data_IF_158464715775
#
_entry.id   IF_158464715775
#
_cell.length_a   1.000
_cell.length_b   1.000
_cell.length_c   1.000
_cell.angle_alpha   90.00
_cell.angle_beta   90.00
_cell.angle_gamma   90.00
#
_symmetry.space_group_name_H-M   'P 1'
#
loop_
_entity.id
_entity.type
_entity.pdbx_description
1 polymer ?
#
# COMPACT_ATOMS: atom_id res chain seq x y z
N UNK A 1 -46.78 39.45 2.08
CA UNK A 1 -45.05 39.62 1.99
C UNK A 1 -44.27 38.08 1.47
N UNK A 2 -43.27 38.45 1.00
CA UNK A 2 -42.89 37.58 0.28
C UNK A 2 -41.93 37.14 0.95
N UNK A 3 -41.80 36.00 1.75
CA UNK A 3 -40.45 35.64 2.58
C UNK A 3 -39.36 35.62 1.49
N UNK A 4 -37.97 35.91 1.93
CA UNK A 4 -36.99 35.27 1.72
C UNK A 4 -36.57 34.55 1.92
N UNK A 5 -36.52 33.45 1.04
CA UNK A 5 -35.97 32.18 1.35
C UNK A 5 -34.16 32.29 0.87
N UNK A 6 -33.72 32.41 2.10
CA UNK A 6 -32.49 32.55 1.31
C UNK A 6 -31.64 31.27 1.29
N UNK A 7 -30.62 30.97 -0.03
CA UNK A 7 -30.17 29.84 -0.13
C UNK A 7 -29.26 29.32 1.34
N UNK A 8 -29.35 28.23 1.63
CA UNK A 8 -28.50 27.87 2.81
C UNK A 8 -26.32 28.23 2.39
N UNK A 9 -25.81 28.43 2.85
CA UNK A 9 -24.21 28.80 2.83
C UNK A 9 -23.89 27.40 2.33
N UNK A 10 -23.97 27.12 0.78
CA UNK A 10 -22.84 26.11 0.62
C UNK A 10 -21.80 26.37 0.51
N UNK A 11 -20.79 26.00 1.87
CA UNK A 11 -19.31 25.84 2.01
C UNK A 11 -19.01 24.68 0.26
N UNK A 12 -18.66 25.49 -0.55
CA UNK A 12 -17.81 24.93 -1.55
C UNK A 12 -16.64 24.85 -1.35
N UNK A 13 -15.98 23.34 -0.93
CA UNK A 13 -14.76 23.06 -0.97
C UNK A 13 -14.09 23.83 -2.09
N UNK A 14 -13.07 24.34 -2.02
CA UNK A 14 -12.22 25.12 -3.00
C UNK A 14 -11.08 24.14 -4.27
N UNK A 15 -11.12 22.69 -3.45
CA UNK A 15 -10.71 21.94 -4.07
C UNK A 15 -11.09 20.46 -4.46
N UNK A 16 -11.29 20.43 -6.30
CA UNK A 16 -11.85 19.29 -6.66
C UNK A 16 -11.64 17.96 -5.88
N UNK A 17 -12.07 16.65 -6.53
CA UNK A 17 -11.21 15.25 -6.21
C UNK A 17 -10.39 15.50 -7.26
N UNK A 18 -9.96 15.63 -8.21
CA UNK A 18 -9.13 15.75 -9.31
C UNK A 18 -8.02 16.42 -8.79
N UNK A 19 -8.46 17.60 -7.81
CA UNK A 19 -7.22 18.16 -7.25
C UNK A 19 -6.32 17.26 -6.34
N UNK A 20 -7.21 16.74 -5.58
CA UNK A 20 -6.41 16.02 -4.61
C UNK A 20 -5.97 15.08 -4.95
N UNK A 21 -6.48 14.13 -5.82
CA UNK A 21 -5.62 13.01 -6.42
C UNK A 21 -4.44 13.39 -6.86
N UNK A 22 -4.39 14.59 -7.77
CA UNK A 22 -2.98 14.84 -7.87
C UNK A 22 -2.14 14.89 -7.19
N UNK A 23 -2.55 15.38 -5.88
CA UNK A 23 -1.47 16.18 -4.85
C UNK A 23 -0.82 14.50 -4.05
N UNK A 24 -2.60 13.46 -3.94
CA UNK A 24 -1.75 12.57 -3.95
C UNK A 24 -1.10 11.38 -4.61
N UNK A 25 -0.79 11.59 -5.92
CA UNK A 25 0.26 11.24 -7.00
C UNK A 25 1.44 11.86 -6.84
N UNK A 26 1.74 13.39 -6.76
CA UNK A 26 3.00 14.24 -6.40
C UNK A 26 3.50 13.36 -5.42
N UNK A 27 2.71 13.92 -4.03
CA UNK A 27 3.75 13.23 -2.58
C UNK A 27 4.01 11.84 -2.65
N UNK A 28 3.56 10.86 -4.09
CA UNK A 28 3.99 9.41 -3.93
C UNK A 28 4.91 9.33 -4.67
N UNK A 29 5.66 9.99 -5.56
CA UNK A 29 6.91 10.33 -6.34
C UNK A 29 8.02 9.96 -5.68
N UNK A 30 8.32 11.04 -4.34
CA UNK A 30 9.49 10.36 -3.44
C UNK A 30 9.89 9.00 -3.09
N UNK A 31 8.95 8.20 -2.59
CA UNK A 31 8.62 6.78 -2.33
C UNK A 31 9.07 6.09 -3.55
N UNK A 32 8.18 6.59 -4.93
CA UNK A 32 8.99 6.06 -5.83
C UNK A 32 9.77 5.98 -6.82
N UNK A 33 10.29 6.97 -6.28
CA UNK A 33 11.99 7.32 -6.83
C UNK A 33 12.71 6.53 -5.78
N UNK A 34 12.58 6.43 -4.45
CA UNK A 34 13.48 5.58 -3.73
C UNK A 34 13.34 4.42 -4.25
N UNK A 35 12.26 3.65 -4.41
CA UNK A 35 11.83 2.36 -4.61
C UNK A 35 13.08 2.15 -5.67
N UNK A 36 12.39 2.46 -6.97
CA UNK A 36 13.42 2.61 -8.34
C UNK A 36 14.56 2.37 -7.92
N UNK A 37 15.33 3.41 -7.12
CA UNK A 37 16.61 3.77 -6.60
C UNK A 37 17.12 2.62 -5.93
N UNK A 38 16.52 1.75 -5.34
CA UNK A 38 16.76 0.66 -4.33
C UNK A 38 16.46 -0.98 -4.51
N UNK A 39 15.41 -0.72 -5.81
CA UNK A 39 14.99 -1.85 -6.08
C UNK A 39 15.27 -2.17 -8.01
N UNK A 40 15.17 -1.16 -8.62
CA UNK A 40 15.71 -1.23 -10.00
C UNK A 40 14.57 -0.82 -10.87
N UNK A 41 14.51 -0.66 -12.27
CA UNK A 41 13.40 -0.20 -12.83
C UNK A 41 12.41 -1.00 -13.22
N UNK A 42 11.99 -2.32 -12.12
CA UNK A 42 10.94 -2.89 -12.76
C UNK A 42 9.96 -1.79 -11.71
N UNK A 43 9.80 -1.43 -11.07
CA UNK A 43 8.78 -0.60 -10.23
C UNK A 43 8.17 0.74 -11.94
N UNK A 44 8.91 0.86 -12.31
CA UNK A 44 8.62 1.86 -13.33
C UNK A 44 7.65 1.22 -14.08
N UNK A 45 8.04 0.34 -14.68
CA UNK A 45 7.58 -0.54 -16.07
C UNK A 45 6.25 -0.94 -15.16
N UNK A 46 6.34 -1.79 -14.31
CA UNK A 46 4.81 -1.91 -13.45
C UNK A 46 3.86 -0.83 -13.58
N UNK A 47 4.24 0.25 -13.12
CA UNK A 47 3.73 1.59 -12.95
C UNK A 47 2.98 2.04 -14.49
N UNK A 48 3.55 2.14 -15.67
CA UNK A 48 3.48 2.66 -16.69
C UNK A 48 2.42 1.64 -17.41
N UNK A 49 2.41 0.13 -17.07
CA UNK A 49 1.80 -0.76 -17.02
C UNK A 49 0.43 -0.97 -16.43
N UNK A 50 0.35 -0.46 -15.00
CA UNK A 50 -0.76 -0.42 -14.21
C UNK A 50 -1.38 0.91 -14.86
N UNK A 51 -0.94 1.91 -15.01
CA UNK A 51 -1.18 3.08 -15.64
C UNK A 51 -2.37 3.11 -16.57
N UNK A 52 -1.55 2.44 -17.88
CA UNK A 52 -2.32 2.25 -19.24
C UNK A 52 -3.34 0.95 -18.84
N UNK A 53 -3.18 -0.12 -18.18
CA UNK A 53 -4.25 -0.98 -17.99
C UNK A 53 -5.27 -0.18 -17.55
N UNK A 54 -5.76 0.17 -15.95
CA UNK A 54 -6.46 1.42 -15.36
C UNK A 54 -7.01 2.39 -15.96
N UNK A 55 -6.41 2.72 -17.04
CA UNK A 55 -7.14 4.07 -18.24
C UNK A 55 -7.88 3.42 -19.25
N UNK A 56 -7.85 2.09 -19.30
CA UNK A 56 -8.04 1.17 -20.63
C UNK A 56 -9.58 0.23 -19.86
N UNK A 57 -8.88 0.16 -18.34
CA UNK A 57 -10.41 -0.33 -17.69
C UNK A 57 -11.65 0.66 -17.64
N UNK A 58 -11.05 1.61 -16.82
CA UNK A 58 -12.29 2.57 -16.86
C UNK A 58 -12.79 3.26 -18.06
N UNK A 59 -12.24 3.21 -18.95
CA UNK A 59 -12.50 3.78 -20.10
C UNK A 59 -13.59 2.77 -20.97
N UNK A 60 -13.41 1.45 -20.80
CA UNK A 60 -14.22 0.62 -21.50
C UNK A 60 -14.91 0.57 -20.47
N UNK A 61 -15.30 0.44 -19.11
CA UNK A 61 -16.53 0.02 -17.95
C UNK A 61 -17.57 1.12 -18.47
N UNK A 62 -17.01 2.60 -18.63
CA UNK A 62 -17.55 3.58 -18.96
C UNK A 62 -18.67 3.93 -20.15
N UNK A 63 -17.84 3.14 -21.17
CA UNK A 63 -18.15 3.31 -22.33
C UNK A 63 -19.49 1.98 -22.27
N UNK A 64 -19.47 0.74 -21.45
CA UNK A 64 -20.04 -0.39 -21.55
C UNK A 64 -21.58 0.41 -20.97
N UNK A 65 -21.19 1.18 -19.81
CA UNK A 65 -22.21 2.27 -19.31
C UNK A 65 -23.00 2.91 -20.02
N UNK A 66 -22.79 3.57 -21.52
CA UNK A 66 -22.72 4.72 -22.50
C UNK A 66 -22.62 5.66 -21.37
N UNK A 67 -21.72 6.00 -20.56
CA UNK A 67 -21.26 7.75 -19.58
C UNK A 67 -20.34 7.94 -20.63
N UNK A 68 -19.56 9.14 -20.40
CA UNK A 68 -18.50 9.65 -20.95
C UNK A 68 -17.22 9.28 -19.98
N UNK A 69 -16.56 8.71 -20.69
CA UNK A 69 -15.20 7.86 -20.21
C UNK A 69 -14.13 9.49 -19.84
N UNK A 70 -14.21 10.59 -20.37
CA UNK A 70 -14.05 11.75 -20.10
C UNK A 70 -13.82 12.09 -18.66
N UNK A 71 -15.15 12.13 -18.73
CA UNK A 71 -15.48 12.63 -17.24
C UNK A 71 -14.87 11.67 -15.68
N UNK A 72 -15.05 10.52 -15.96
CA UNK A 72 -14.27 9.37 -15.20
C UNK A 72 -13.14 9.59 -14.75
N UNK A 73 -11.98 9.67 -15.98
CA UNK A 73 -10.69 9.54 -15.72
C UNK A 73 -10.45 11.23 -15.48
N UNK A 74 -10.48 12.01 -15.58
CA UNK A 74 -10.70 13.22 -15.09
C UNK A 74 -10.34 13.09 -13.54
N UNK A 75 -10.79 12.37 -12.85
CA UNK A 75 -10.89 12.53 -11.29
C UNK A 75 -9.48 11.54 -10.68
N UNK A 76 -8.74 11.58 -11.78
CA UNK A 76 -7.09 10.62 -11.57
C UNK A 76 -7.37 9.34 -10.65
N UNK A 77 -8.81 9.13 -10.00
CA UNK A 77 -8.57 8.04 -9.23
C UNK A 77 -8.53 6.69 -9.60
N UNK A 78 -8.94 6.11 -10.89
CA UNK A 78 -8.07 4.89 -10.98
C UNK A 78 -6.30 5.13 -11.65
N UNK A 79 -6.00 6.22 -11.84
CA UNK A 79 -4.33 6.15 -11.63
C UNK A 79 -3.93 5.87 -10.30
N UNK A 80 -4.56 7.00 -9.01
CA UNK A 80 -4.29 6.91 -7.91
C UNK A 80 -3.91 5.15 -7.29
N UNK A 81 -5.29 4.20 -7.83
CA UNK A 81 -5.41 2.91 -7.49
C UNK A 81 -4.19 1.72 -8.37
N UNK A 82 -3.94 2.37 -9.59
CA UNK A 82 -3.10 1.72 -10.03
C UNK A 82 -1.51 1.89 -9.73
N UNK A 83 -1.13 3.45 -9.44
CA UNK A 83 0.02 3.38 -8.69
C UNK A 83 0.18 2.58 -7.25
N UNK A 84 -0.92 2.76 -6.18
CA UNK A 84 -1.30 1.79 -4.99
C UNK A 84 -0.58 0.59 -5.53
N UNK A 85 -0.90 -0.10 -6.31
CA UNK A 85 -1.07 -1.70 -6.88
C UNK A 85 0.39 -2.10 -7.30
N UNK A 86 0.63 -0.73 -8.31
CA UNK A 86 1.99 -1.03 -8.67
C UNK A 86 3.27 -1.06 -8.15
N UNK A 87 3.34 0.11 -6.81
CA UNK A 87 4.32 -0.15 -6.16
C UNK A 87 4.07 -1.42 -5.01
N UNK A 88 3.20 -1.60 -4.81
CA UNK A 88 2.20 -2.97 -3.62
C UNK A 88 3.43 -4.41 -3.97
N UNK A 89 3.49 -4.10 -5.38
CA UNK A 89 3.61 -5.94 -5.79
C UNK A 89 5.25 -5.76 -6.58
N UNK A 90 5.86 -7.00 -6.59
CA UNK A 90 6.85 -7.42 -6.59
C UNK A 90 7.28 -6.44 -8.12
N UNK A 91 8.93 -5.69 -7.96
CA UNK A 91 9.01 -4.69 -9.31
C UNK A 91 9.12 -5.75 -10.55
N UNK A 92 9.46 -7.02 -9.98
CA UNK A 92 9.50 -7.96 -11.82
C UNK A 92 8.75 -8.85 -11.73
N UNK A 93 7.20 -8.66 -11.15
CA UNK A 93 6.57 -9.30 -11.13
C UNK A 93 6.01 -9.74 -12.61
N UNK A 94 5.18 -10.68 -13.32
CA UNK A 94 4.87 -10.71 -14.87
C UNK A 94 3.75 -10.18 -14.83
N UNK A 95 3.82 -9.45 -16.16
CA UNK A 95 2.69 -8.49 -16.62
C UNK A 95 1.27 -8.58 -16.36
N UNK A 96 1.24 -10.22 -16.11
CA UNK A 96 -0.23 -10.31 -16.29
C UNK A 96 -0.71 -10.54 -14.63
N UNK A 97 -0.30 -10.79 -13.64
CA UNK A 97 0.12 -10.32 -12.29
C UNK A 97 -1.37 -8.77 -11.86
N UNK A 98 -0.41 -7.48 -12.71
CA UNK A 98 -0.91 -6.20 -12.11
C UNK A 98 -2.52 -6.27 -13.22
N UNK A 99 -2.54 -6.68 -14.23
CA UNK A 99 -3.68 -6.69 -14.89
C UNK A 99 -4.87 -7.53 -14.33
N UNK A 100 -4.70 -8.81 -13.90
CA UNK A 100 -5.40 -9.07 -12.97
C UNK A 100 -5.69 -9.02 -12.05
N UNK A 101 -4.80 -7.88 -11.07
CA UNK A 101 -5.14 -7.19 -9.76
C UNK A 101 -5.96 -5.96 -9.97
N UNK A 102 -5.55 -5.35 -11.32
CA UNK A 102 -6.58 -3.97 -11.85
C UNK A 102 -8.35 -4.53 -12.28
N UNK A 103 -8.05 -5.44 -13.02
CA UNK A 103 -9.75 -6.08 -13.13
C UNK A 103 -10.00 -5.85 -11.87
N UNK A 104 -10.02 -6.60 -10.96
CA UNK A 104 -9.89 -6.68 -9.59
C UNK A 104 -10.80 -5.56 -8.74
N UNK A 105 -9.38 -4.24 -8.84
CA UNK A 105 -9.71 -3.29 -8.44
C UNK A 105 -10.41 -2.38 -9.05
N UNK A 106 -10.47 -2.23 -10.29
CA UNK A 106 -11.32 -1.11 -11.12
C UNK A 106 -12.62 -1.60 -11.76
N UNK A 107 -12.89 -2.97 -12.17
CA UNK A 107 -14.34 -3.42 -12.61
C UNK A 107 -14.96 -4.08 -11.33
N UNK A 108 -14.44 -4.83 -10.31
CA UNK A 108 -14.89 -5.19 -8.87
C UNK A 108 -15.59 -4.40 -7.88
N UNK A 109 -14.01 -3.58 -7.77
CA UNK A 109 -14.28 -2.96 -6.27
C UNK A 109 -14.70 -1.81 -6.24
N UNK A 110 -14.23 -0.85 -7.17
CA UNK A 110 -14.58 0.25 -8.05
C UNK A 110 -16.30 0.22 -8.46
N UNK A 111 -15.86 -0.50 -9.82
CA UNK A 111 -17.36 -0.12 -10.33
C UNK A 111 -18.80 -1.15 -10.22
N UNK A 112 -18.80 -2.69 -10.12
CA UNK A 112 -19.35 -3.06 -9.60
C UNK A 112 -20.52 -2.52 -8.12
N UNK A 113 -19.90 -2.04 -7.58
CA UNK A 113 -20.17 -1.38 -6.40
C UNK A 113 -20.94 0.28 -6.73
N UNK A 114 -20.94 0.36 -8.15
CA UNK A 114 -21.64 2.08 -8.41
C UNK A 114 -20.56 2.82 -9.00
N UNK A 115 -19.37 2.90 -8.72
CA UNK A 115 -17.97 3.75 -9.06
C UNK A 115 -17.41 4.62 -7.79
N UNK A 116 -16.79 5.81 -7.98
CA UNK A 116 -16.14 6.60 -6.68
C UNK A 116 -16.89 6.91 -6.10
N UNK A 117 -16.55 6.51 -4.63
CA UNK A 117 -17.14 7.27 -3.75
C UNK A 117 -18.73 5.93 -2.98
N UNK A 118 -18.41 4.55 -4.10
CA UNK A 118 -19.55 3.71 -3.59
C UNK A 118 -19.11 2.41 -2.87
N UNK A 119 -17.76 2.50 -3.12
CA UNK A 119 -16.85 1.44 -2.52
C UNK A 119 -16.60 1.33 -1.01
N UNK A 120 -17.08 -0.03 -0.49
CA UNK A 120 -16.86 -0.37 0.79
C UNK A 120 -15.89 -0.15 1.59
N UNK A 121 -14.70 -0.80 0.52
CA UNK A 121 -13.30 -1.45 0.59
C UNK A 121 -12.17 -0.14 -0.37
N UNK A 122 -11.04 0.17 0.17
CA UNK A 122 -10.13 0.40 -0.94
C UNK A 122 -9.88 -0.35 -1.84
N UNK A 123 -9.79 -0.14 -3.29
CA UNK A 123 -9.84 -1.06 -4.91
C UNK A 123 -8.36 -1.38 -4.56
N UNK A 124 -7.75 -0.76 -4.44
CA UNK A 124 -6.20 -1.10 -4.33
C UNK A 124 -5.33 -2.47 -3.56
N UNK A 125 -6.13 -2.29 -2.44
CA UNK A 125 -5.84 -3.84 -1.19
C UNK A 125 -6.58 -4.82 -1.70
N UNK A 126 -7.80 -4.76 -2.09
CA UNK A 126 -8.63 -5.45 -2.66
C UNK A 126 -7.72 -6.75 -3.74
N UNK A 127 -7.25 -5.89 -4.53
CA UNK A 127 -6.72 -6.08 -5.66
C UNK A 127 -5.36 -6.81 -4.99
N UNK A 128 -4.89 -6.21 -4.08
CA UNK A 128 -3.62 -6.93 -3.48
C UNK A 128 -3.75 -8.41 -3.00
N UNK A 129 -5.05 -8.43 -1.99
CA UNK A 129 -4.77 -9.37 -1.32
C UNK A 129 -5.85 -10.45 -2.49
N UNK A 130 -6.49 -10.62 -3.43
CA UNK A 130 -6.92 -11.24 -4.03
C UNK A 130 -5.42 -11.68 -5.02
N UNK A 131 -4.60 -11.30 -5.11
CA UNK A 131 -3.23 -11.45 -6.44
C UNK A 131 -2.41 -11.82 -4.88
N UNK A 132 -2.61 -11.83 -3.57
CA UNK A 132 -1.72 -12.53 -2.43
C UNK A 132 -2.21 -13.93 -2.59
N UNK A 133 -3.36 -14.14 -2.38
CA UNK A 133 -4.34 -15.30 -1.92
C UNK A 133 -4.01 -16.14 -3.10
N UNK A 134 -4.22 -15.15 -4.64
CA UNK A 134 -4.18 -16.33 -5.66
C UNK A 134 -2.91 -16.94 -6.23
N UNK A 135 -1.87 -15.80 -5.80
CA UNK A 135 -0.45 -15.94 -6.87
C UNK A 135 0.43 -15.64 -5.75
N UNK A 136 0.42 -16.30 -4.85
CA UNK A 136 1.78 -16.23 -3.38
C UNK A 136 2.71 -15.98 -3.97
N UNK A 137 3.28 -17.29 -5.38
CA UNK A 137 4.82 -17.30 -5.23
C UNK A 137 5.16 -16.15 -6.05
N UNK A 138 4.07 -15.42 -7.16
CA UNK A 138 5.01 -13.87 -7.64
C UNK A 138 4.76 -13.01 -6.74
N UNK A 139 3.70 -12.68 -6.12
CA UNK A 139 3.20 -11.44 -5.18
C UNK A 139 4.58 -11.48 -3.99
N UNK A 140 5.23 -13.09 -3.53
CA UNK A 140 6.32 -12.92 -2.65
C UNK A 140 7.97 -12.88 -3.08
N UNK A 141 7.97 -13.08 -4.69
CA UNK A 141 9.26 -12.96 -5.18
C UNK A 141 9.59 -11.36 -5.45
N UNK A 142 10.26 -10.77 -4.17
CA UNK A 142 10.83 -9.62 -4.04
C UNK A 142 12.50 -9.70 -4.12
N UNK A 143 13.08 -8.75 -5.00
CA UNK A 143 14.23 -9.03 -5.47
C UNK A 143 15.01 -8.07 -4.50
N UNK A 144 16.45 -8.50 -3.93
CA UNK A 144 16.79 -8.07 -3.63
C UNK A 144 17.34 -6.69 -3.74
N UNK A 145 18.13 -5.98 -2.66
CA UNK A 145 18.39 -4.34 -2.98
C UNK A 145 19.52 -4.52 -3.65
N UNK A 146 19.51 -3.31 -4.90
CA UNK A 146 20.37 -3.08 -6.20
C UNK A 146 21.87 -3.39 -5.20
N UNK A 147 22.38 -2.76 -4.25
CA UNK A 147 23.25 -2.82 -3.13
C UNK A 147 23.84 -3.97 -2.92
N UNK A 148 22.63 -5.46 -2.74
CA UNK A 148 22.96 -7.03 -2.30
C UNK A 148 23.23 -7.42 -3.49
N UNK A 149 23.06 -6.97 -4.45
CA UNK A 149 22.95 -7.97 -6.01
C UNK A 149 24.17 -7.86 -6.98
N UNK A 150 24.92 -8.79 -7.52
CA UNK A 150 26.10 -8.53 -7.92
C UNK A 150 25.97 -7.92 -9.38
N UNK A 151 24.81 -8.20 -10.05
CA UNK A 151 24.82 -7.94 -11.38
C UNK A 151 23.02 -7.07 -10.77
N UNK A 152 23.41 -5.73 -11.01
CA UNK A 152 21.76 -5.16 -11.09
C UNK A 152 21.08 -5.26 -12.62
N UNK A 153 20.25 -5.87 -12.39
CA UNK A 153 19.38 -6.24 -13.93
C UNK A 153 18.87 -4.90 -14.63
N UNK A 154 19.46 -4.51 -15.58
CA UNK A 154 19.23 -3.30 -16.55
C UNK A 154 17.88 -3.19 -16.92
N UNK A 155 17.82 -1.87 -17.09
CA UNK A 155 16.11 -1.51 -17.96
C UNK A 155 15.57 -2.80 -19.04
N UNK A 156 16.61 -3.18 -19.63
CA UNK A 156 15.94 -4.21 -20.54
C UNK A 156 15.84 -5.34 -19.74
N UNK A 157 16.85 -6.08 -19.53
CA UNK A 157 16.43 -7.31 -19.08
C UNK A 157 15.15 -7.00 -17.71
N UNK A 158 14.74 -5.83 -17.09
CA UNK A 158 13.93 -5.65 -16.67
C UNK A 158 12.11 -5.88 -17.24
N UNK A 159 12.63 -5.59 -18.24
CA UNK A 159 11.39 -5.02 -19.27
C UNK A 159 10.80 -6.98 -19.84
N UNK A 160 12.03 -7.20 -20.63
CA UNK A 160 12.45 -8.88 -21.08
C UNK A 160 12.06 -9.62 -19.90
N UNK A 161 12.06 -9.89 -18.63
CA UNK A 161 11.90 -10.40 -17.28
C UNK A 161 10.43 -10.15 -17.38
N UNK A 162 9.65 -9.03 -17.21
CA UNK A 162 8.28 -9.01 -16.65
C UNK A 162 7.20 -9.33 -18.06
N UNK A 163 7.55 -8.90 -19.11
CA UNK A 163 6.89 -9.45 -20.39
C UNK A 163 6.96 -10.41 -21.44
N UNK A 164 8.60 -11.55 -21.15
CA UNK A 164 9.03 -12.74 -21.54
C UNK A 164 9.15 -13.38 -20.56
N UNK A 165 9.61 -13.56 -19.33
CA UNK A 165 9.91 -14.53 -18.23
C UNK A 165 11.31 -14.47 -18.10
N UNK A 166 12.22 -13.92 -19.05
CA UNK A 166 13.56 -14.48 -19.01
C UNK A 166 14.18 -13.00 -19.27
N UNK A 167 15.24 -12.96 -18.46
CA UNK A 167 16.25 -11.93 -18.79
C UNK A 167 17.15 -12.36 -20.68
N UNK A 168 18.14 -11.09 -20.57
CA UNK A 168 19.31 -11.26 -21.85
C UNK A 168 19.95 -12.26 -21.63
N UNK A 169 20.54 -12.93 -20.50
CA UNK A 169 20.83 -13.82 -20.54
C UNK A 169 20.22 -14.95 -20.43
N UNK A 170 19.12 -15.45 -21.29
CA UNK A 170 18.02 -16.46 -21.34
C UNK A 170 17.80 -16.75 -19.60
N UNK A 171 18.12 -16.40 -18.08
CA UNK A 171 17.63 -16.85 -16.84
C UNK A 171 15.93 -16.47 -16.31
N UNK A 172 15.28 -17.40 -15.94
CA UNK A 172 14.70 -16.59 -15.30
C UNK A 172 14.41 -16.01 -14.08
N UNK A 173 13.78 -15.30 -13.46
CA UNK A 173 13.58 -14.49 -12.37
C UNK A 173 13.80 -15.81 -11.12
N UNK A 174 13.30 -16.71 -11.44
CA UNK A 174 13.58 -17.95 -10.22
C UNK A 174 14.80 -18.16 -9.88
N UNK A 175 15.68 -18.20 -11.54
CA UNK A 175 16.92 -18.51 -11.70
C UNK A 175 17.90 -17.53 -10.97
N UNK A 176 17.96 -16.44 -11.21
CA UNK A 176 18.12 -15.08 -10.91
C UNK A 176 18.17 -15.33 -9.20
N UNK A 177 17.23 -15.22 -8.50
CA UNK A 177 17.01 -15.48 -6.79
C UNK A 177 17.59 -16.42 -6.56
N UNK A 178 18.19 -17.81 -6.85
CA UNK A 178 18.61 -18.51 -6.48
C UNK A 178 20.51 -18.56 -7.29
N UNK A 179 20.59 -18.08 -8.04
CA UNK A 179 21.94 -17.83 -7.77
C UNK A 179 23.07 -17.00 -7.13
N UNK A 180 22.52 -16.46 -6.26
CA UNK A 180 23.29 -15.90 -5.59
C UNK A 180 23.51 -16.16 -3.89
N UNK A 181 24.68 -16.86 -3.93
CA UNK A 181 24.78 -17.24 -2.43
C UNK A 181 24.92 -16.38 -1.67
N UNK A 182 24.40 -17.19 -0.26
CA UNK A 182 24.53 -16.76 1.34
C UNK A 182 23.35 -15.10 1.38
N UNK A 183 22.50 -14.88 0.25
CA UNK A 183 21.63 -14.11 0.38
C UNK A 183 20.38 -14.35 0.08
N UNK A 184 19.35 -14.32 0.81
CA UNK A 184 17.65 -15.12 1.24
C UNK A 184 17.49 -13.07 0.45
N UNK A 185 16.51 -13.87 -1.02
CA UNK A 185 15.75 -12.33 -1.44
C UNK A 185 14.82 -12.58 -0.70
N UNK A 186 14.87 -12.39 0.40
CA UNK A 186 12.92 -12.13 0.99
C UNK A 186 13.03 -10.71 2.02
N UNK A 187 11.71 -10.17 1.71
CA UNK A 187 11.81 -8.69 2.33
C UNK A 187 12.60 -8.92 3.93
N UNK A 188 12.76 -8.17 4.69
CA UNK A 188 13.39 -7.97 5.49
C UNK A 188 12.14 -8.58 6.90
N UNK A 189 10.69 -8.35 6.70
CA UNK A 189 9.70 -8.68 7.53
C UNK A 189 9.29 -10.40 7.11
N UNK A 190 9.61 -10.93 6.11
CA UNK A 190 9.67 -12.33 5.30
C UNK A 190 11.11 -13.07 5.69
N UNK A 191 12.51 -12.41 5.90
CA UNK A 191 13.50 -13.20 6.93
C UNK A 191 13.44 -13.33 8.11
N UNK A 192 12.68 -12.45 8.87
CA UNK A 192 12.16 -12.29 10.12
C UNK A 192 11.42 -13.60 10.45
N UNK A 193 10.31 -13.70 9.87
CA UNK A 193 9.83 -14.60 9.75
C UNK A 193 9.84 -15.65 9.78
N UNK A 194 10.59 -15.88 9.07
CA UNK A 194 10.93 -17.47 8.28
C UNK A 194 12.11 -17.91 9.30
N UNK A 195 13.17 -16.95 9.98
CA UNK A 195 14.25 -17.18 10.60
C UNK A 195 13.70 -17.83 12.10
N UNK A 196 12.66 -16.85 12.39
CA UNK A 196 11.84 -16.84 13.78
C UNK A 196 11.55 -18.60 13.82
N UNK A 197 10.77 -19.02 12.28
CA UNK A 197 10.06 -20.25 12.56
C UNK A 197 11.18 -21.61 12.31
N UNK A 198 12.14 -21.15 12.29
CA UNK A 198 13.55 -22.23 11.71
C UNK A 198 14.05 -22.11 13.36
N UNK A 199 13.37 -21.41 14.23
CA UNK A 199 13.93 -21.83 16.14
C UNK A 199 15.24 -20.79 15.97
N UNK A 200 15.51 -20.00 14.60
CA UNK A 200 16.56 -18.66 15.75
C UNK A 200 16.27 -17.33 16.53
N UNK A 201 17.37 -17.18 17.13
CA UNK A 201 16.79 -16.05 17.61
C UNK A 201 16.73 -14.58 17.03
N UNK A 202 16.11 -13.46 17.39
CA UNK A 202 16.05 -12.28 16.94
C UNK A 202 17.31 -11.34 16.95
N UNK A 203 18.18 -11.79 17.86
CA UNK A 203 19.74 -11.28 17.62
C UNK A 203 20.40 -12.15 16.29
N UNK A 204 20.25 -12.80 16.06
CA UNK A 204 20.72 -13.89 15.31
C UNK A 204 20.67 -13.55 13.86
N UNK A 205 19.02 -13.86 13.42
CA UNK A 205 18.17 -12.87 12.33
C UNK A 205 18.90 -11.42 12.28
N UNK A 206 18.97 -10.60 13.26
CA UNK A 206 19.52 -9.45 12.90
C UNK A 206 21.26 -8.68 12.47
N UNK A 207 21.78 -10.49 12.44
CA UNK A 207 23.26 -10.20 11.84
C UNK A 207 23.42 -10.50 10.26
N UNK A 208 22.51 -10.86 9.80
CA UNK A 208 22.27 -11.16 8.10
C UNK A 208 22.59 -9.95 7.49
N UNK A 209 23.15 -9.98 6.62
CA UNK A 209 23.68 -8.86 5.30
C UNK A 209 22.57 -8.21 5.42
N UNK A 210 21.13 -8.48 5.08
CA UNK A 210 20.16 -7.87 4.41
C UNK A 210 19.34 -6.64 5.47
N UNK A 211 19.64 -6.83 6.84
CA UNK A 211 19.49 -6.31 7.89
C UNK A 211 21.02 -5.33 7.76
N UNK A 212 20.85 -3.97 7.66
CA UNK A 212 21.64 -2.71 8.21
C UNK A 212 20.61 -1.17 8.38
N UNK A 213 21.34 -0.63 9.55
CA UNK A 213 20.74 0.28 9.68
C UNK A 213 19.84 0.02 10.87
N UNK A 214 18.43 0.68 10.45
CA UNK A 214 17.61 0.37 11.53
C UNK A 214 16.14 -0.45 10.97
N UNK A 215 16.34 -0.57 10.03
CA UNK A 215 15.39 -2.19 9.26
C UNK A 215 16.11 -2.87 8.96
N UNK A 216 15.63 -2.64 7.15
CA UNK A 216 16.86 -3.40 5.95
C UNK A 216 16.95 -2.41 5.37
N UNK A 217 18.33 -3.01 4.22
CA UNK A 217 18.74 -2.39 3.22
C UNK A 217 17.74 -1.35 2.37
N UNK A 218 17.39 -0.65 1.83
CA UNK A 218 16.45 0.41 1.21
C UNK A 218 15.26 0.75 1.75
N UNK A 219 14.63 -0.51 2.52
CA UNK A 219 13.48 -0.45 2.48
C UNK A 219 13.29 0.66 4.02
N UNK A 220 13.83 1.31 4.60
CA UNK A 220 13.84 2.04 5.60
C UNK A 220 14.07 3.50 4.72
N UNK A 221 14.61 3.66 4.04
CA UNK A 221 14.29 4.69 2.81
C UNK A 221 13.37 5.21 1.73
N UNK A 222 12.74 3.85 1.15
CA UNK A 222 11.61 4.01 0.81
C UNK A 222 10.27 4.18 1.92
N UNK A 223 10.37 3.53 3.07
CA UNK A 223 9.27 4.19 4.15
C UNK A 223 9.62 5.98 4.49
N UNK A 224 11.07 6.33 4.77
CA UNK A 224 11.20 7.36 4.95
C UNK A 224 10.91 8.49 3.66
N UNK A 225 10.66 8.00 3.11
CA UNK A 225 10.33 8.83 1.82
C UNK A 225 9.12 9.21 1.39
N UNK A 226 8.42 7.79 1.41
CA UNK A 226 6.41 7.77 1.46
C UNK A 226 6.44 8.86 3.09
N UNK A 227 6.77 8.49 4.20
CA UNK A 227 6.95 9.88 5.29
C UNK A 227 6.55 10.84 4.53
N UNK A 228 8.03 11.80 4.07
CA UNK A 228 8.09 12.77 3.81
C UNK A 228 7.30 13.25 2.71
N UNK A 229 6.21 12.60 1.89
CA UNK A 229 5.16 12.36 0.90
C UNK A 229 4.00 12.65 1.94
N UNK A 230 4.00 11.64 2.79
CA UNK A 230 3.16 11.85 3.73
C UNK A 230 3.10 13.46 4.69
N UNK A 231 4.08 13.82 5.02
CA UNK A 231 3.78 14.87 5.66
C UNK A 231 3.83 16.04 5.15
N UNK A 232 3.89 16.01 3.69
CA UNK A 232 3.56 17.15 2.76
C UNK A 232 2.02 17.18 2.48
N UNK A 233 1.31 15.82 2.50
CA UNK A 233 -0.11 15.82 2.57
C UNK A 233 -0.94 16.61 3.87
N UNK A 234 -0.16 16.19 4.64
CA UNK A 234 -0.74 16.83 6.27
C UNK A 234 -0.63 18.17 5.80
N UNK A 235 0.63 19.19 5.85
CA UNK A 235 0.67 20.49 5.82
C UNK A 235 -0.48 20.59 4.57
N UNK A 236 -0.12 20.50 3.72
CA UNK A 236 -1.75 20.76 2.98
C UNK A 236 -2.69 20.83 2.94
N UNK A 237 -2.96 19.89 4.12
CA UNK A 237 -4.44 19.78 4.70
C UNK A 237 -5.38 18.64 4.12
N UNK A 238 -4.75 17.56 2.86
CA UNK A 238 -5.58 17.43 2.14
C UNK A 238 -5.50 15.75 2.54
N UNK A 239 -4.93 14.64 3.45
CA UNK A 239 -5.38 14.18 4.44
C UNK A 239 -5.26 14.70 6.41
N UNK A 240 -5.72 14.11 7.12
CA UNK A 240 -6.13 14.49 8.53
C UNK A 240 -5.18 13.44 9.41
N UNK A 241 -4.39 14.27 10.26
CA UNK A 241 -3.42 13.56 10.83
C UNK A 241 -3.93 12.30 11.71
N UNK A 242 -4.94 12.34 11.99
CA UNK A 242 -5.76 11.07 12.75
C UNK A 242 -5.79 9.73 12.91
N UNK A 243 -5.79 9.34 11.49
CA UNK A 243 -5.64 7.98 10.85
C UNK A 243 -4.10 7.74 11.01
N UNK A 244 -3.09 7.89 9.88
CA UNK A 244 -1.71 8.32 10.36
C UNK A 244 -0.90 7.67 11.47
N UNK A 245 -1.46 8.71 11.95
CA UNK A 245 -0.81 8.85 14.11
C UNK A 245 -1.16 7.53 14.92
N UNK A 246 -2.69 7.69 14.83
CA UNK A 246 -3.47 6.65 15.00
C UNK A 246 -2.55 5.12 14.98
N UNK A 247 -2.81 5.32 13.68
CA UNK A 247 -1.75 3.42 13.16
C UNK A 247 -0.53 3.27 13.52
N UNK A 248 0.19 4.73 13.38
CA UNK A 248 1.54 4.18 13.82
C UNK A 248 1.73 4.18 15.20
N UNK A 249 0.92 4.81 16.13
CA UNK A 249 0.62 4.35 17.52
C UNK A 249 0.09 3.07 17.92
N UNK A 250 -0.86 2.40 17.55
CA UNK A 250 -1.07 1.11 17.36
C UNK A 250 -0.23 0.19 17.17
N UNK A 251 0.43 0.32 15.89
CA UNK A 251 1.54 -0.65 15.39
C UNK A 251 2.91 -0.51 16.57
N UNK A 252 2.87 0.56 16.94
CA UNK A 252 4.25 1.34 18.04
C UNK A 252 3.71 0.05 19.50
N UNK A 253 2.23 0.50 19.42
CA UNK A 253 2.15 0.24 21.13
C UNK A 253 1.83 -1.62 20.89
N UNK A 254 1.81 -2.05 19.96
CA UNK A 254 1.20 -3.37 20.22
C UNK A 254 2.55 -4.61 20.19
N UNK A 255 3.93 -3.61 19.72
CA UNK A 255 4.78 -3.58 18.81
C UNK A 255 5.79 -4.26 20.31
N UNK A 256 5.36 -2.86 21.37
CA UNK A 256 6.01 -2.60 22.47
C UNK A 256 5.68 -3.68 23.47
N UNK A 257 4.33 -3.72 23.52
CA UNK A 257 3.64 -4.94 24.71
C UNK A 257 4.42 -6.80 24.45
N UNK A 258 4.31 -6.79 22.71
CA UNK A 258 5.24 -7.73 22.78
C UNK A 258 6.23 -8.53 22.61
N UNK A 259 7.00 -6.80 22.69
CA UNK A 259 8.47 -7.44 23.14
C UNK A 259 8.89 -7.35 24.62
N UNK A 260 7.88 -6.89 25.34
CA UNK A 260 7.79 -6.44 26.69
C UNK A 260 7.69 -8.26 27.31
N UNK A 261 6.78 -8.57 26.58
CA UNK A 261 6.44 -10.59 26.82
C UNK A 261 7.31 -11.36 26.39
N UNK A 262 7.65 -11.10 25.33
CA UNK A 262 8.65 -12.06 24.37
C UNK A 262 9.79 -11.09 23.54
N UNK A 263 10.98 -10.78 24.05
CA UNK A 263 11.61 -10.21 23.63
C UNK A 263 12.45 -10.92 22.52
N UNK A 264 13.06 -12.20 22.78
CA UNK A 264 13.60 -12.80 21.89
C UNK A 264 13.04 -13.59 20.70
N UNK A 265 11.63 -13.38 20.17
CA UNK A 265 10.78 -13.93 19.32
C UNK A 265 10.13 -12.64 18.28
N UNK A 266 10.35 -11.57 19.16
CA UNK A 266 9.79 -10.38 18.50
C UNK A 266 10.65 -9.13 17.58
N UNK A 267 10.54 -8.47 16.59
CA UNK A 267 10.59 -7.37 16.24
C UNK A 267 11.37 -6.20 17.16
N UNK A 268 11.53 -5.50 16.69
CA UNK A 268 11.73 -3.93 17.45
C UNK A 268 10.48 -3.23 16.84
N UNK A 269 10.11 -2.33 17.67
CA UNK A 269 9.12 -1.15 16.97
C UNK A 269 9.67 -0.48 15.76
N UNK A 270 11.14 -0.70 15.69
CA UNK A 270 11.57 0.71 14.34
C UNK A 270 11.72 -0.53 13.32
N UNK A 271 11.60 -1.60 13.16
CA UNK A 271 11.89 -2.32 12.43
C UNK A 271 9.98 -2.55 11.88
N UNK A 272 9.55 -2.73 12.48
CA UNK A 272 8.02 -2.63 11.94
C UNK A 272 7.38 -1.15 11.12
N UNK A 273 8.09 -0.19 11.91
CA UNK A 273 7.47 0.81 11.34
C UNK A 273 8.47 1.44 9.75
N UNK A 274 9.62 1.17 9.62
CA UNK A 274 10.59 1.33 8.91
C UNK A 274 10.66 -0.19 8.09
N UNK A 275 10.22 -1.15 7.98
CA UNK A 275 9.67 -2.20 7.13
C UNK A 275 8.39 -2.26 6.02
N UNK A 276 8.27 -3.03 5.47
CA UNK A 276 7.12 -2.97 4.50
C UNK A 276 6.88 -1.88 4.44
N UNK A 277 5.41 -1.91 3.61
CA UNK A 277 4.38 -0.90 3.61
C UNK A 277 3.91 0.06 4.47
N UNK A 278 4.62 0.44 5.83
CA UNK A 278 4.06 0.90 6.98
C UNK A 278 3.63 2.57 6.83
N UNK A 279 4.55 3.21 5.65
CA UNK A 279 4.18 4.68 5.90
C UNK A 279 3.01 4.72 4.62
N UNK A 280 3.27 4.05 3.51
CA UNK A 280 2.69 4.05 2.65
C UNK A 280 1.08 3.76 2.89
N UNK A 281 1.32 2.27 3.79
CA UNK A 281 0.04 2.31 4.52
C UNK A 281 -0.50 2.97 4.93
N UNK A 282 -0.01 4.33 6.20
CA UNK A 282 -0.84 5.11 7.29
C UNK A 282 -1.18 5.95 6.41
N UNK A 283 0.03 6.63 5.40
CA UNK A 283 -0.23 8.06 4.61
C UNK A 283 -1.07 8.29 3.33
N UNK A 284 -0.98 7.04 2.75
CA UNK A 284 -1.72 6.84 1.35
C UNK A 284 -3.14 6.01 1.28
N UNK A 285 -3.32 4.61 1.97
CA UNK A 285 -3.65 3.72 1.69
C UNK A 285 -4.82 4.09 2.84
N UNK A 286 -4.11 4.32 3.88
CA UNK A 286 -5.83 4.13 4.91
C UNK A 286 -6.46 5.37 5.15
N UNK A 287 -6.03 6.13 4.82
CA UNK A 287 -6.27 7.86 4.40
C UNK A 287 -7.75 7.65 3.16
N UNK A 288 -7.51 6.73 2.51
CA UNK A 288 -8.64 6.77 1.32
C UNK A 288 -10.05 7.48 1.93
N UNK A 289 -10.64 8.91 1.43
CA UNK A 289 -11.86 9.54 1.99
C UNK A 289 -12.86 8.45 1.74
N UNK A 290 -12.82 7.76 0.93
CA UNK A 290 -14.21 6.78 0.71
C UNK A 290 -14.63 5.96 1.94
N UNK A 291 -13.44 4.61 1.83
CA UNK A 291 -13.26 3.46 2.64
C UNK A 291 -12.79 3.92 4.26
N UNK A 292 -12.45 5.00 4.36
CA UNK A 292 -12.30 5.30 5.83
C UNK A 292 -13.50 5.88 6.62
N UNK A 293 -13.36 5.47 8.00
CA UNK A 293 -14.22 6.45 9.02
C UNK A 293 -14.30 7.75 9.05
N UNK A 294 -15.38 8.37 8.72
CA UNK A 294 -16.13 9.54 8.90
C UNK A 294 -15.33 10.87 10.01
N UNK A 295 -15.81 10.66 11.12
CA UNK A 295 -15.56 10.86 12.57
C UNK A 295 -14.14 11.38 13.17
N UNK A 296 -14.13 12.26 13.54
CA UNK A 296 -12.61 11.89 14.29
C UNK A 296 -12.42 11.22 15.06
N UNK A 297 -13.28 10.93 16.54
CA UNK A 297 -13.08 10.08 17.07
C UNK A 297 -12.93 8.15 16.03
N UNK A 298 -13.65 8.06 15.26
CA UNK A 298 -13.56 7.07 14.76
C UNK A 298 -11.92 6.89 13.73
N UNK A 299 -12.24 7.95 13.42
CA UNK A 299 -10.55 8.02 12.46
C UNK A 299 -10.03 7.29 13.47
N UNK A 300 -9.44 7.62 14.81
CA UNK A 300 -8.38 7.17 15.78
C UNK A 300 -8.77 5.89 15.98
N UNK A 301 -9.70 5.35 16.49
CA UNK A 301 -10.05 4.03 16.57
C UNK A 301 -9.65 3.16 15.20
N UNK A 302 -10.20 3.45 14.08
CA UNK A 302 -9.67 3.02 12.74
C UNK A 302 -8.41 3.17 12.48
N UNK A 303 -7.61 4.08 13.00
CA UNK A 303 -6.10 4.06 12.51
C UNK A 303 -5.31 3.27 13.03
N UNK A 304 -5.75 3.38 14.77
CA UNK A 304 -5.28 2.46 15.91
C UNK A 304 -5.88 0.80 15.57
N UNK A 305 -6.36 0.32 15.26
CA UNK A 305 -7.15 -0.97 14.88
C UNK A 305 -6.12 -1.37 13.53
N UNK A 306 -6.03 -0.60 12.74
CA UNK A 306 -5.04 -0.90 11.54
C UNK A 306 -3.73 -1.27 11.98
N UNK A 307 -3.31 -0.34 12.60
CA UNK A 307 -2.03 -0.68 13.30
C UNK A 307 -1.49 -2.18 13.81
N UNK A 308 -2.74 -1.69 15.25
CA UNK A 308 -2.38 -3.33 15.62
C UNK A 308 -2.72 -4.26 15.18
N UNK A 309 -3.38 -4.84 13.72
CA UNK A 309 -3.92 -5.97 12.95
C UNK A 309 -2.91 -5.94 12.00
N UNK A 310 -1.74 -4.86 11.96
CA UNK A 310 -0.53 -5.32 10.90
C UNK A 310 0.46 -5.88 11.88
N UNK A 311 0.47 -5.61 12.76
CA UNK A 311 1.76 -5.65 13.73
C UNK A 311 1.43 -7.32 14.44
N UNK A 312 -0.14 -7.92 14.38
CA UNK A 312 -0.47 -9.07 14.70
C UNK A 312 -0.02 -10.31 13.71
N UNK A 313 -0.58 -9.47 12.17
CA UNK A 313 -0.57 -10.66 11.06
C UNK A 313 0.81 -10.32 10.82
N UNK A 314 1.74 -9.60 10.97
CA UNK A 314 3.34 -9.60 10.68
C UNK A 314 3.89 -10.63 11.29
N UNK A 315 3.66 -10.81 12.69
CA UNK A 315 4.12 -11.81 13.85
C UNK A 315 3.79 -12.74 13.87
N UNK A 316 2.32 -13.58 13.82
CA UNK A 316 1.60 -14.39 13.55
C UNK A 316 0.55 -14.94 12.32
N UNK A 317 0.43 -14.07 11.66
CA UNK A 317 -0.20 -14.37 10.32
C UNK A 317 0.81 -15.36 9.72
N UNK A 318 -0.29 -15.72 8.35
CA UNK A 318 0.88 -16.57 7.06
C UNK A 318 1.13 -15.69 6.11
N UNK A 319 1.65 -14.34 6.31
CA UNK A 319 1.51 -13.37 4.66
C UNK A 319 2.75 -12.39 5.66
N UNK A 320 3.62 -12.24 4.49
CA UNK A 320 5.46 -11.36 5.65
C UNK A 320 4.76 -9.49 6.11
N UNK A 321 3.38 -9.06 5.07
CA UNK A 321 3.27 -7.91 5.44
C UNK A 321 1.93 -7.99 5.51
N UNK A 322 1.01 -7.19 6.54
CA UNK A 322 -0.37 -7.48 6.85
C UNK A 322 -0.91 -6.03 6.61
N UNK A 323 -0.42 -4.88 5.84
CA UNK A 323 -1.41 -3.84 5.54
C UNK A 323 -2.37 -4.12 4.61
N UNK A 324 -2.49 -4.88 3.60
CA UNK A 324 -3.83 -4.47 3.13
C UNK A 324 -4.60 -5.12 3.82
N UNK A 325 -4.39 -6.61 4.27
CA UNK A 325 -5.52 -7.46 5.60
C UNK A 325 -6.26 -6.16 6.26
N UNK A 326 -5.57 -5.97 7.07
CA UNK A 326 -5.64 -4.87 7.99
C UNK A 326 -6.30 -3.98 7.74
N UNK A 327 -6.24 -3.30 6.36
CA UNK A 327 -6.95 -2.09 5.80
C UNK A 327 -8.58 -2.97 5.93
N UNK A 328 -8.06 -4.09 4.69
CA UNK A 328 -9.64 -4.46 4.63
C UNK A 328 -10.62 -4.73 5.51
N UNK A 329 -9.71 -5.24 6.67
CA UNK A 329 -10.53 -5.35 8.13
C UNK A 329 -11.42 -4.32 8.45
N UNK A 330 -10.35 -3.60 8.80
CA UNK A 330 -10.83 -1.94 9.09
C UNK A 330 -12.15 -1.57 8.47
N UNK A 331 -12.02 -1.63 6.86
CA UNK A 331 -13.07 -1.19 5.93
C UNK A 331 -14.65 -1.40 6.58
N UNK A 332 -14.06 -3.32 6.53
CA UNK A 332 -14.92 -3.92 7.24
C UNK A 332 -16.08 -3.51 8.71
N UNK A 333 -15.07 -2.88 9.52
CA UNK A 333 -15.71 -1.93 10.73
C UNK A 333 -16.19 -1.10 10.58
N UNK A 334 -15.76 -0.06 9.70
CA UNK A 334 -16.43 1.09 9.66
C UNK A 334 -17.71 1.75 10.12
N UNK A 335 -18.61 0.77 9.59
CA UNK A 335 -19.86 0.98 9.31
C UNK A 335 -20.82 0.76 11.05
N UNK A 336 -19.41 0.05 12.04
CA UNK A 336 -19.53 -0.33 13.41
C UNK A 336 -19.20 0.89 13.67
N UNK A 337 -18.07 1.42 13.30
CA UNK A 337 -17.22 2.45 14.34
C UNK A 337 -17.94 3.59 14.18
N UNK A 338 -18.42 4.01 12.84
CA UNK A 338 -19.06 5.42 12.66
C UNK A 338 -20.08 5.39 13.36
N UNK A 339 -21.48 4.26 13.58
CA UNK A 339 -22.24 4.38 14.44
C UNK A 339 -22.10 4.55 15.81
N UNK A 340 -20.79 3.76 16.44
CA UNK A 340 -20.80 4.38 17.98
C UNK A 340 -20.29 5.92 18.54
N UNK A 341 -19.39 5.76 17.29
CA UNK A 341 -18.79 8.02 17.02
C UNK A 341 -19.65 8.61 16.52
N UNK A 342 -20.82 8.85 16.40
CA UNK A 342 -21.94 9.39 15.87
C UNK A 342 -21.79 11.04 16.68
N UNK A 343 -21.42 11.96 16.50
CA UNK A 343 -21.36 13.23 17.25
C UNK A 343 -23.22 13.56 17.62
N UNK A 344 -23.40 14.01 19.16
CA UNK A 344 -24.73 13.79 19.32
C UNK A 344 -25.38 15.31 18.67
N UNK A 345 -26.30 15.13 18.12
CA UNK A 345 -26.90 15.94 17.73
C UNK A 345 -28.00 16.48 18.38
N UNK A 346 -27.74 17.96 18.01
CA UNK A 346 -29.25 18.94 19.19
C UNK A 346 -30.17 17.99 19.62
N UNK A 347 -30.84 17.82 20.91
CA UNK A 347 -32.44 17.77 21.13
C UNK A 347 -32.30 15.95 21.45
N UNK A 348 -30.79 15.19 21.49
CA UNK A 348 -30.95 14.03 22.10
C UNK A 348 -30.21 13.81 23.08
#
# INVERSE_FOLDING_TARGET
MAFFIASSPHLRSKRSTADVMRWVLACALPGLIAQTYFFGYGTLIQLLLAISVAVALEAGIMLLRKRSPISALRDYSAVVTAWLLAVAIPPLSPWWVVVIGLIFAIVIAKHLYGGLGQNPFNPAMIAYVVLLISFPVQMTSWMAPIKLTAEPSSLVDSFSLIFGGFDSDGLSLQQIRTGIDGITMATPLDAIKTSLKAGHTMSETLTQPQFSGFAGIGWEWVNIAYLLGGLILLKLCIIRWHIPMAMLAGLVFTALLAQLFAPGTTASPMIHLLSGATMLGAFFIATDPVSASTTDKGRLIYGFFIGAMVFLIRSWGGFPDGVAFAVLLANMCVPLIDYYTKPRTYGH
#
